data_IF_883356800342
#
_entry.id   IF_883356800342
#
_cell.length_a   1.000
_cell.length_b   1.000
_cell.length_c   1.000
_cell.angle_alpha   90.00
_cell.angle_beta   90.00
_cell.angle_gamma   90.00
#
_symmetry.space_group_name_H-M   'P 1'
#
loop_
_entity.id
_entity.type
_entity.pdbx_description
1 polymer ?
#
# COMPACT_ATOMS: atom_id res chain seq x y z
N UNK A 1 -8.08 1.86 12.20
CA UNK A 1 -6.58 2.08 12.43
C UNK A 1 -6.01 3.31 12.94
N UNK A 2 -4.81 2.59 13.72
CA UNK A 2 -3.72 4.16 14.40
C UNK A 2 -3.01 4.08 13.43
N UNK A 3 -1.81 4.97 13.26
CA UNK A 3 -0.72 5.69 12.78
C UNK A 3 0.57 5.26 13.87
N UNK A 4 1.66 4.80 12.80
CA UNK A 4 2.57 4.68 13.72
C UNK A 4 3.86 5.31 13.13
N UNK A 5 4.41 6.27 13.78
CA UNK A 5 5.77 6.76 13.59
C UNK A 5 6.78 6.73 14.10
N UNK A 6 7.66 5.77 13.81
CA UNK A 6 9.46 6.07 14.64
C UNK A 6 10.58 6.09 13.50
N UNK A 7 10.42 7.90 13.15
CA UNK A 7 11.84 7.69 12.15
C UNK A 7 13.33 7.05 12.89
N UNK A 8 13.19 7.01 13.73
CA UNK A 8 14.70 6.72 14.68
C UNK A 8 14.81 5.21 14.50
N UNK A 9 13.84 4.36 14.77
CA UNK A 9 13.67 2.92 14.38
C UNK A 9 13.72 2.59 12.79
N UNK A 10 12.96 3.55 11.92
CA UNK A 10 13.12 2.90 10.22
C UNK A 10 13.92 3.61 9.67
N UNK A 11 14.66 4.71 10.30
CA UNK A 11 16.06 4.93 9.58
C UNK A 11 17.20 3.55 9.60
N UNK A 12 17.23 2.87 11.03
CA UNK A 12 18.08 1.81 11.75
C UNK A 12 17.47 0.57 10.66
N UNK A 13 16.48 0.22 10.36
CA UNK A 13 15.93 -1.26 9.11
C UNK A 13 15.99 -0.43 7.55
N UNK A 14 16.29 1.11 7.57
CA UNK A 14 17.02 0.81 6.32
C UNK A 14 15.73 0.78 5.09
N UNK A 15 14.75 1.03 5.24
CA UNK A 15 13.33 0.52 4.58
C UNK A 15 12.96 -0.63 3.86
N UNK A 16 13.41 -1.65 4.59
CA UNK A 16 12.96 -2.81 4.46
C UNK A 16 11.56 -3.35 3.88
N UNK A 17 10.70 -2.45 4.31
CA UNK A 17 9.04 -3.05 4.40
C UNK A 17 8.95 -2.62 2.37
N UNK A 18 9.55 -1.03 2.33
CA UNK A 18 9.54 -0.55 0.98
C UNK A 18 10.48 -1.35 0.45
N UNK A 19 11.03 -2.22 0.42
CA UNK A 19 11.91 -2.88 -0.15
C UNK A 19 11.47 -4.28 -0.78
N UNK A 20 10.76 -4.87 -0.09
CA UNK A 20 9.87 -5.75 -0.09
C UNK A 20 7.89 -5.65 -0.50
N UNK A 21 7.90 -5.16 -0.41
CA UNK A 21 6.24 -4.95 -0.30
C UNK A 21 5.70 -3.88 -0.33
N UNK A 22 5.24 -2.87 -0.92
CA UNK A 22 4.55 -1.63 -0.98
C UNK A 22 2.84 -1.58 -0.32
N UNK A 23 3.13 -1.19 0.59
CA UNK A 23 1.62 -1.71 1.46
C UNK A 23 0.29 -0.78 0.44
N UNK A 24 -0.95 -1.02 0.73
CA UNK A 24 -2.43 -0.87 0.16
C UNK A 24 -2.57 0.64 0.56
N UNK A 25 -3.29 1.08 -0.78
CA UNK A 25 -3.93 2.55 -0.80
C UNK A 25 -5.34 2.22 -0.13
N UNK A 26 -5.76 2.46 0.55
CA UNK A 26 -7.37 2.42 0.91
C UNK A 26 -7.76 3.53 0.32
N UNK A 27 -9.31 3.16 -0.06
CA UNK A 27 -10.12 4.02 -0.69
C UNK A 27 -10.33 5.62 -0.45
N UNK A 28 -10.18 5.91 0.80
CA UNK A 28 -10.18 7.05 1.44
C UNK A 28 -8.86 7.88 1.58
N UNK A 29 -7.40 7.16 1.55
CA UNK A 29 -6.30 7.85 0.69
C UNK A 29 -6.71 8.09 -0.78
N UNK A 30 -7.38 7.39 -1.37
CA UNK A 30 -7.65 7.42 -3.28
C UNK A 30 -7.68 8.76 -3.11
N UNK A 31 -9.18 9.52 -2.67
CA UNK A 31 -10.02 10.50 -2.56
C UNK A 31 -9.11 11.57 -1.64
N UNK A 32 -8.36 11.33 -1.04
CA UNK A 32 -7.55 12.49 0.00
C UNK A 32 -5.78 12.67 -1.05
N UNK A 33 -5.66 11.94 -1.51
CA UNK A 33 -4.19 11.99 -2.21
C UNK A 33 -3.95 12.43 -3.30
N UNK A 34 -5.16 11.31 -4.41
CA UNK A 34 -5.76 11.52 -5.92
C UNK A 34 -6.39 12.40 -6.18
N UNK A 35 -7.61 12.26 -5.43
CA UNK A 35 -8.81 13.07 -6.08
C UNK A 35 -9.97 11.62 -6.22
N UNK A 36 -9.75 11.21 -6.98
CA UNK A 36 -10.18 10.15 -8.19
C UNK A 36 -9.37 8.72 -8.29
N UNK A 37 -9.76 7.97 -8.68
CA UNK A 37 -9.31 6.61 -8.79
C UNK A 37 -8.83 6.55 -10.16
N UNK A 38 -9.44 7.37 -11.11
CA UNK A 38 -8.86 7.74 -12.57
C UNK A 38 -7.65 8.39 -11.84
N UNK A 39 -7.42 9.80 -11.63
CA UNK A 39 -6.05 10.34 -11.04
C UNK A 39 -4.71 9.60 -10.54
N UNK A 40 -5.56 8.42 -9.68
CA UNK A 40 -4.61 7.87 -8.87
C UNK A 40 -3.81 6.66 -10.11
N UNK A 41 -4.62 5.84 -11.03
CA UNK A 41 -4.41 5.17 -11.85
C UNK A 41 -2.78 5.99 -13.14
N UNK A 42 -3.66 7.16 -13.40
CA UNK A 42 -2.94 8.18 -14.60
C UNK A 42 -1.87 8.82 -13.99
N UNK A 43 -1.53 8.67 -12.47
CA UNK A 43 -0.34 8.98 -11.99
C UNK A 43 0.75 8.37 -12.55
N UNK A 44 0.91 7.22 -12.64
CA UNK A 44 1.94 6.37 -13.04
C UNK A 44 2.57 5.61 -11.66
N UNK A 45 2.08 6.51 -10.28
CA UNK A 45 2.69 5.48 -9.35
C UNK A 45 2.19 4.55 -8.85
N UNK A 46 0.95 4.45 -9.10
CA UNK A 46 -0.26 3.25 -8.40
C UNK A 46 0.11 1.75 -9.48
N UNK A 47 -0.41 0.65 -8.65
CA UNK A 47 -0.38 -0.14 -9.38
C UNK A 47 -1.77 -1.12 -8.70
N UNK A 48 -2.75 -1.92 -9.64
CA UNK A 48 -3.83 -2.61 -9.44
C UNK A 48 -2.82 -4.36 -9.04
N UNK A 49 -3.37 -4.73 -7.59
CA UNK A 49 -2.84 -5.91 -6.65
C UNK A 49 -3.77 -6.60 -7.36
N UNK A 50 -4.03 -7.85 -6.96
CA UNK A 50 -5.43 -8.73 -6.64
C UNK A 50 -5.20 -9.64 -5.02
N UNK A 51 -6.65 -9.74 -4.87
CA UNK A 51 -6.75 -10.74 -3.52
C UNK A 51 -6.80 -12.38 -3.86
N UNK A 52 -5.68 -13.06 -3.77
CA UNK A 52 -5.74 -14.44 -4.32
C UNK A 52 -6.87 -15.23 -3.34
N UNK A 53 -7.96 -15.37 -3.23
CA UNK A 53 -9.16 -15.90 -2.07
C UNK A 53 -10.10 -16.54 -2.83
N UNK A 54 -11.05 -16.72 -2.04
CA UNK A 54 -12.72 -17.56 -2.07
C UNK A 54 -13.87 -16.18 -3.36
N UNK A 55 -13.30 -15.10 -2.44
CA UNK A 55 -13.63 -13.69 -2.84
C UNK A 55 -12.49 -12.89 -3.05
N UNK A 56 -12.22 -13.09 -4.48
CA UNK A 56 -11.28 -11.93 -5.45
C UNK A 56 -11.79 -10.78 -5.45
N UNK A 57 -10.78 -10.01 -5.49
CA UNK A 57 -11.08 -8.31 -5.54
C UNK A 57 -9.36 -7.83 -5.99
N UNK A 58 -9.76 -6.69 -6.00
CA UNK A 58 -8.77 -5.56 -6.11
C UNK A 58 -8.21 -4.48 -5.05
N UNK A 59 -7.39 -3.60 -5.26
CA UNK A 59 -6.50 -2.76 -4.61
C UNK A 59 -5.69 -2.04 -5.43
N UNK A 60 -5.84 -0.90 -5.14
CA UNK A 60 -3.97 -0.15 -5.21
C UNK A 60 -3.46 -0.47 -4.53
N UNK A 61 -2.22 -0.28 -4.59
CA UNK A 61 -1.05 0.12 -3.82
C UNK A 61 -0.13 1.31 -4.91
N UNK A 62 1.14 1.19 -4.01
CA UNK A 62 2.28 1.69 -4.73
C UNK A 62 2.86 1.32 -5.95
N UNK A 63 3.48 1.36 -6.87
CA UNK A 63 4.33 0.70 -8.24
C UNK A 63 5.49 0.00 -7.53
N UNK A 64 6.06 -0.88 -8.13
CA UNK A 64 7.18 -1.29 -7.87
C UNK A 64 8.33 -1.04 -8.57
N UNK A 65 8.96 -1.01 -9.09
CA UNK A 65 10.56 -0.86 -9.98
C UNK A 65 10.65 -2.40 -10.76
N UNK A 66 9.59 -3.02 -10.65
CA UNK A 66 10.04 -3.98 -11.47
C UNK A 66 9.78 -3.96 -12.53
N UNK A 67 8.63 -3.55 -12.60
CA UNK A 67 7.21 -3.47 -13.76
C UNK A 67 6.66 -2.15 -13.98
N UNK A 68 6.26 -1.85 -15.18
CA UNK A 68 5.39 -0.69 -15.91
C UNK A 68 3.90 -1.05 -15.90
N UNK A 69 3.45 -2.64 -15.87
CA UNK A 69 2.15 -3.08 -15.85
C UNK A 69 1.25 -2.17 -15.01
N UNK A 70 0.22 -1.72 -15.24
CA UNK A 70 -0.94 -1.00 -14.17
C UNK A 70 -1.15 -2.54 -13.75
N UNK A 71 -1.22 -3.47 -14.07
CA UNK A 71 -1.93 -4.46 -12.98
C UNK A 71 -0.43 -5.49 -13.10
N UNK A 72 -0.50 -5.52 -11.55
CA UNK A 72 0.94 -5.98 -10.74
C UNK A 72 0.96 -6.49 -9.69
N UNK A 73 0.17 -8.03 -9.52
CA UNK A 73 0.54 -8.94 -8.84
C UNK A 73 2.18 -9.87 -8.18
N UNK A 74 2.93 -8.95 -8.54
CA UNK A 74 4.30 -9.51 -8.35
C UNK A 74 4.55 -9.21 -6.69
N UNK A 75 5.28 -10.74 -6.50
CA UNK A 75 5.98 -10.56 -4.62
C UNK A 75 7.06 -9.67 -4.96
N UNK A 76 7.22 -8.91 -4.17
CA UNK A 76 8.74 -8.46 -4.13
C UNK A 76 8.60 -6.68 -4.88
N UNK A 77 10.03 -6.61 -4.75
CA UNK A 77 9.89 -5.07 -5.30
C UNK A 77 10.47 -3.91 -4.67
N UNK A 78 10.84 -3.10 -5.19
CA UNK A 78 11.02 -1.92 -4.23
C UNK A 78 9.95 -0.76 -4.61
N UNK A 79 9.55 -0.33 -3.77
CA UNK A 79 8.53 0.68 -4.07
C UNK A 79 9.38 1.68 -5.42
N UNK A 80 8.16 2.80 -6.01
CA UNK A 80 8.82 3.56 -6.55
C UNK A 80 9.14 4.70 -5.80
N UNK A 81 8.57 4.80 -4.57
CA UNK A 81 8.58 6.20 -3.96
C UNK A 81 10.14 5.77 -2.98
N UNK A 82 10.41 4.87 -3.15
CA UNK A 82 12.00 4.57 -2.00
C UNK A 82 12.86 5.55 -2.57
N UNK A 83 13.50 6.20 -2.11
CA UNK A 83 14.63 6.56 -2.30
C UNK A 83 16.34 6.60 -1.35
N UNK A 84 17.13 7.17 -1.71
CA UNK A 84 18.38 6.60 -0.63
C UNK A 84 18.31 7.36 0.80
N UNK A 85 17.54 8.34 0.52
CA UNK A 85 17.33 8.42 2.70
C UNK A 85 16.29 8.30 2.83
N UNK A 86 15.09 7.07 2.18
CA UNK A 86 13.55 6.63 2.79
C UNK A 86 12.84 7.22 1.80
N UNK A 87 11.45 7.10 2.15
CA UNK A 87 10.19 7.18 1.53
C UNK A 87 10.23 8.37 0.77
N UNK A 88 10.13 9.37 -0.10
CA UNK A 88 10.31 10.33 -0.54
C UNK A 88 8.57 11.03 -0.33
N UNK A 89 7.33 10.56 -0.02
CA UNK A 89 6.43 10.90 0.65
C UNK A 89 6.26 11.10 2.02
N UNK A 90 5.54 12.32 2.02
CA UNK A 90 5.14 12.94 3.20
C UNK A 90 4.02 12.12 4.07
N UNK A 91 4.10 12.00 5.14
CA UNK A 91 2.99 11.35 5.97
C UNK A 91 2.39 10.75 5.76
N UNK A 92 0.97 12.43 5.30
CA UNK A 92 -0.14 12.57 4.60
C UNK A 92 -0.32 11.66 3.29
N UNK A 93 0.54 11.48 2.39
CA UNK A 93 0.85 11.17 1.33
C UNK A 93 1.06 9.44 1.82
N UNK A 94 0.94 9.27 2.09
CA UNK A 94 1.43 7.44 2.16
C UNK A 94 0.40 6.89 2.57
N UNK A 95 0.47 5.65 1.96
CA UNK A 95 -0.87 4.63 1.71
C UNK A 95 -1.21 3.98 3.30
N UNK A 96 -2.68 4.14 3.97
CA UNK A 96 -3.16 3.90 5.22
C UNK A 96 -2.69 2.88 5.80
N UNK A 97 -2.24 1.67 4.91
CA UNK A 97 -1.49 0.73 5.30
C UNK A 97 0.03 0.63 5.41
N UNK A 98 0.35 1.91 4.84
CA UNK A 98 2.25 2.14 5.51
C UNK A 98 2.25 2.65 6.80
N UNK A 99 0.96 3.35 7.06
CA UNK A 99 1.01 4.77 8.29
C UNK A 99 0.52 3.54 9.22
N UNK A 100 0.04 2.36 9.32
CA UNK A 100 -0.48 1.21 10.12
C UNK A 100 0.88 0.36 11.08
N UNK A 101 1.55 0.55 10.47
CA UNK A 101 2.81 -0.40 10.42
C UNK A 101 3.56 0.55 11.67
N UNK A 102 3.41 -0.96 12.55
CA UNK A 102 4.30 -0.37 14.07
C UNK A 102 5.63 -1.10 13.90
N UNK A 103 6.46 -0.15 14.36
CA UNK A 103 8.05 -0.58 13.85
C UNK A 103 8.22 -1.21 15.31
N UNK A 104 9.05 -1.63 14.75
CA UNK A 104 10.11 -2.24 15.74
C UNK A 104 11.62 -2.84 14.98
N UNK A 105 12.56 -2.55 16.34
CA UNK A 105 13.77 -2.94 16.24
C UNK A 105 14.05 -4.24 15.70
N UNK A 106 14.87 -4.50 14.69
CA UNK A 106 15.05 -5.23 13.45
C UNK A 106 14.18 -5.34 11.96
N UNK A 107 13.50 -4.74 12.37
CA UNK A 107 12.74 -4.23 11.27
C UNK A 107 11.53 -5.92 11.29
N UNK A 108 11.13 -6.17 12.01
CA UNK A 108 9.91 -7.24 12.25
C UNK A 108 8.64 -6.37 13.20
N UNK A 109 8.17 -5.54 11.86
CA UNK A 109 7.47 -4.33 12.11
C UNK A 109 6.16 -5.56 12.10
N UNK A 110 4.85 -4.84 12.84
CA UNK A 110 3.54 -5.76 12.50
C UNK A 110 2.73 -4.32 12.33
N UNK A 111 1.28 -5.20 12.05
CA UNK A 111 0.44 -4.22 11.73
C UNK A 111 -1.18 -5.16 11.83
N UNK A 112 -1.80 -4.60 12.82
CA UNK A 112 -2.67 -4.83 13.21
C UNK A 112 -4.18 -4.68 12.32
N UNK A 113 -4.75 -5.18 11.62
CA UNK A 113 -6.28 -5.42 10.91
C UNK A 113 -7.39 -5.65 11.81
N UNK A 114 -8.54 -4.79 11.50
CA UNK A 114 -9.80 -5.36 12.04
C UNK A 114 -10.43 -6.69 11.58
N UNK A 115 -10.53 -7.55 12.99
CA UNK A 115 -11.23 -8.33 12.56
C UNK A 115 -12.21 -8.59 11.55
N UNK A 116 -12.40 -9.54 10.61
CA UNK A 116 -11.93 -11.01 10.51
C UNK A 116 -10.87 -11.17 9.97
N UNK A 117 -10.07 -9.67 9.37
CA UNK A 117 -9.11 -9.45 8.16
C UNK A 117 -7.49 -9.99 8.62
N UNK A 118 -7.16 -10.70 8.29
CA UNK A 118 -5.99 -10.95 8.59
C UNK A 118 -4.51 -10.25 7.50
N UNK A 119 -4.59 -9.65 6.73
CA UNK A 119 -3.44 -9.30 5.55
C UNK A 119 -4.26 -7.79 5.53
N UNK A 120 -3.65 -7.15 4.71
CA UNK A 120 -3.52 -5.90 4.02
C UNK A 120 -4.47 -6.02 2.76
N UNK A 121 -4.11 -7.39 2.33
CA UNK A 121 -4.87 -7.08 0.95
C UNK A 121 -6.20 -7.77 0.71
N UNK A 122 -6.56 -8.82 1.92
CA UNK A 122 -8.02 -8.89 2.59
C UNK A 122 -8.65 -7.18 3.02
N UNK A 123 -8.23 -6.80 3.67
CA UNK A 123 -8.54 -5.25 4.40
C UNK A 123 -9.28 -4.79 3.52
N UNK A 124 -8.21 -4.27 2.37
CA UNK A 124 -8.06 -3.15 1.27
C UNK A 124 -9.28 -3.31 0.69
N UNK A 125 -8.83 -5.11 -0.21
CA UNK A 125 -9.74 -5.29 -1.53
C UNK A 125 -11.62 -5.09 -0.55
N UNK A 126 -11.65 -5.58 0.34
CA UNK A 126 -12.82 -5.61 1.24
C UNK A 126 -13.41 -4.13 0.91
N UNK A 127 -12.66 -3.08 2.04
CA UNK A 127 -13.02 -1.62 1.89
C UNK A 127 -13.29 -0.96 0.24
N UNK A 128 -12.63 -1.30 -0.86
CA UNK A 128 -13.25 -1.19 -2.50
C UNK A 128 -14.29 -1.75 -2.83
N UNK A 129 -14.68 -3.10 -2.48
CA UNK A 129 -15.75 -3.39 -2.54
C UNK A 129 -17.18 -2.80 -1.83
N UNK A 130 -16.71 -2.64 -0.31
CA UNK A 130 -17.64 -2.10 0.02
C UNK A 130 -18.12 -0.53 -0.32
N UNK A 131 -17.32 -0.05 -0.97
CA UNK A 131 -17.69 1.80 -1.56
C UNK A 131 -17.97 1.65 -3.08
N UNK A 132 -18.60 0.10 -3.49
CA UNK A 132 -18.61 0.28 -4.70
C UNK A 132 -17.92 0.73 -5.77
N UNK A 133 -16.30 0.30 -5.42
CA UNK A 133 -15.26 0.63 -6.22
C UNK A 133 -14.90 -0.41 -7.13
N UNK A 134 -14.91 -0.44 -8.57
CA UNK A 134 -14.45 -1.28 -9.30
C UNK A 134 -13.39 -1.21 -9.71
N UNK A 135 -12.13 -1.61 -10.00
CA UNK A 135 -11.08 -1.85 -10.93
C UNK A 135 -10.90 -2.57 -11.51
N UNK A 136 -11.38 -3.25 -12.43
CA UNK A 136 -12.19 -4.55 -13.75
C UNK A 136 -12.25 -3.46 -15.07
N UNK A 137 -11.17 -2.59 -15.12
CA UNK A 137 -10.89 -1.39 -16.08
C UNK A 137 -10.54 -2.09 -17.48
N UNK A 138 -11.75 -2.48 -18.02
CA UNK A 138 -11.44 -3.20 -19.78
C UNK A 138 -11.31 -2.29 -21.16
#
# INVERSE_FOLDING_TARGET
MEFHYDYKICKKCGGKCCKSLPGAYFPDDIKKIFGSVEEAITSGSVAIDWLEADEPGYYLRPKTILTDSLYDGSWGGACIHLKENGCELSEEKRPSSCKAIKPSIGGKCSVDFPKPFKTEKEYASHLYKEMGIDLNIY
#
